data_IF_741569221862
#
_entry.id   IF_741569221862
#
_cell.length_a   1.000
_cell.length_b   1.000
_cell.length_c   1.000
_cell.angle_alpha   90.00
_cell.angle_beta   90.00
_cell.angle_gamma   90.00
#
_symmetry.space_group_name_H-M   'P 1'
#
loop_
_entity.id
_entity.type
_entity.pdbx_description
1 polymer ?
#
# COMPACT_ATOMS: atom_id res chain seq x y z
N UNK A 1 4.18 -1.79 2.95
CA UNK A 1 4.25 -2.30 4.48
C UNK A 1 5.06 -3.95 4.27
N UNK A 2 5.94 -4.22 5.21
CA UNK A 2 6.77 -5.75 5.34
C UNK A 2 6.73 -5.74 6.55
N UNK A 3 7.06 -7.35 6.94
CA UNK A 3 7.01 -7.41 8.59
C UNK A 3 9.14 -8.00 9.10
N UNK A 4 9.21 -6.38 9.97
CA UNK A 4 10.47 -6.52 9.92
C UNK A 4 10.72 -6.59 11.55
N UNK A 5 10.01 -8.22 11.97
CA UNK A 5 9.97 -8.35 13.42
C UNK A 5 9.35 -9.62 12.99
N UNK A 6 10.57 -10.69 12.60
CA UNK A 6 9.53 -12.08 12.31
C UNK A 6 9.19 -13.19 13.47
N UNK A 7 9.31 -12.61 14.67
CA UNK A 7 8.83 -13.23 15.97
C UNK A 7 7.58 -12.95 16.70
N UNK A 8 7.35 -11.24 16.60
CA UNK A 8 6.09 -10.88 16.21
C UNK A 8 5.24 -11.26 15.61
N UNK A 9 3.93 -12.29 16.14
CA UNK A 9 2.76 -12.80 15.26
C UNK A 9 1.83 -11.33 15.21
N UNK A 10 1.78 -11.33 13.92
CA UNK A 10 -0.10 -10.34 13.56
C UNK A 10 0.74 -8.85 13.13
N UNK A 11 -0.51 -8.03 13.05
CA UNK A 11 -0.29 -6.55 13.37
C UNK A 11 1.04 -5.40 13.71
N UNK A 12 1.35 -6.19 14.88
CA UNK A 12 2.24 -6.07 15.85
C UNK A 12 4.13 -6.05 15.17
N UNK A 13 3.86 -6.85 14.45
CA UNK A 13 5.24 -7.54 13.57
C UNK A 13 5.85 -6.36 12.73
N UNK A 14 4.45 -5.55 11.46
CA UNK A 14 4.61 -5.03 10.27
C UNK A 14 5.00 -3.43 10.71
N UNK A 15 5.61 -2.99 9.89
CA UNK A 15 6.14 -1.68 9.34
C UNK A 15 5.84 -1.21 8.57
N UNK A 16 5.90 -0.16 8.17
CA UNK A 16 5.56 0.79 7.02
C UNK A 16 6.74 1.77 6.49
N UNK A 17 6.84 2.06 5.29
CA UNK A 17 7.93 2.58 4.76
C UNK A 17 7.64 3.42 3.74
N UNK A 18 8.48 4.11 3.32
CA UNK A 18 8.31 4.91 2.56
C UNK A 18 9.64 4.50 1.23
N UNK A 19 9.13 4.82 0.10
CA UNK A 19 10.50 3.61 -0.99
C UNK A 19 10.07 4.42 -2.54
N UNK A 20 11.22 5.52 -2.98
CA UNK A 20 11.11 5.89 -4.25
C UNK A 20 11.21 4.93 -5.08
N UNK A 21 10.26 4.94 -6.14
CA UNK A 21 9.58 4.55 -7.83
C UNK A 21 11.51 4.34 -7.93
N UNK A 22 12.27 4.73 -7.99
CA UNK A 22 13.69 4.62 -8.49
C UNK A 22 14.58 4.15 -7.95
N UNK A 23 14.06 3.69 -6.53
CA UNK A 23 15.25 2.66 -5.95
C UNK A 23 15.35 1.26 -6.55
N UNK A 24 16.62 0.81 -6.31
CA UNK A 24 17.19 -0.37 -6.87
C UNK A 24 16.28 -1.21 -6.33
N UNK A 25 15.87 -2.72 -7.23
CA UNK A 25 15.11 -3.84 -7.22
C UNK A 25 13.69 -3.22 -6.91
N UNK A 26 13.12 -2.37 -7.45
CA UNK A 26 11.97 -2.27 -7.78
C UNK A 26 11.37 -2.19 -9.24
N UNK A 27 10.98 -3.20 -9.86
CA UNK A 27 10.61 -3.30 -11.17
C UNK A 27 8.47 -3.07 -11.39
N UNK A 28 8.26 -2.11 -12.43
CA UNK A 28 6.80 -1.88 -12.49
C UNK A 28 6.34 -3.67 -13.53
N UNK A 29 5.29 -4.35 -13.60
CA UNK A 29 4.24 -4.71 -14.39
C UNK A 29 3.98 -4.25 -15.40
N UNK A 30 3.33 -4.72 -16.42
CA UNK A 30 2.26 -4.01 -17.54
C UNK A 30 0.96 -3.47 -16.54
N UNK A 31 0.16 -2.44 -17.41
CA UNK A 31 -0.77 -1.90 -16.64
C UNK A 31 -1.95 -3.03 -17.20
N UNK A 32 -2.61 -3.11 -15.94
CA UNK A 32 -3.76 -4.54 -15.61
C UNK A 32 -5.04 -3.92 -16.54
N UNK A 33 -4.95 -4.56 -17.79
CA UNK A 33 -6.68 -4.66 -18.45
C UNK A 33 -8.21 -4.67 -17.35
N UNK A 34 -8.50 -3.79 -16.70
CA UNK A 34 -9.49 -3.55 -16.04
C UNK A 34 -10.90 -3.95 -16.41
N UNK A 35 -11.86 -4.21 -15.78
CA UNK A 35 -13.26 -4.05 -16.29
C UNK A 35 -13.72 -2.40 -16.15
N UNK A 36 -13.17 -2.01 -15.66
CA UNK A 36 -14.03 -0.40 -15.32
C UNK A 36 -13.19 0.50 -14.74
N UNK A 37 -13.43 1.43 -14.18
CA UNK A 37 -12.04 2.62 -13.55
C UNK A 37 -10.73 2.77 -14.64
N UNK A 38 -10.52 2.93 -16.00
CA UNK A 38 -9.86 3.04 -16.97
C UNK A 38 -8.90 4.00 -16.84
N UNK A 39 -9.14 5.03 -16.28
CA UNK A 39 -8.21 6.54 -15.89
C UNK A 39 -7.52 5.64 -14.55
N UNK A 40 -7.56 4.92 -13.63
CA UNK A 40 -6.88 4.52 -13.06
C UNK A 40 -5.70 3.51 -13.33
N UNK A 41 -4.34 3.67 -13.25
CA UNK A 41 -3.34 2.79 -13.72
C UNK A 41 -3.41 2.05 -12.51
N UNK A 42 -3.26 0.40 -12.71
CA UNK A 42 -2.80 -0.76 -12.08
C UNK A 42 -2.43 -1.46 -11.96
N UNK A 43 -0.84 -1.62 -12.05
CA UNK A 43 -0.28 -2.74 -12.76
C UNK A 43 0.93 -3.19 -10.88
N UNK A 44 0.96 -4.54 -11.45
CA UNK A 44 2.55 -4.91 -10.44
C UNK A 44 3.41 -3.81 -9.95
N UNK A 45 3.89 -4.24 -8.56
CA UNK A 45 4.71 -3.60 -8.16
C UNK A 45 5.66 -4.44 -7.76
N UNK A 46 6.87 -4.83 -7.94
CA UNK A 46 7.69 -6.18 -7.45
C UNK A 46 9.33 -5.71 -6.70
N UNK A 47 9.34 -6.01 -6.36
CA UNK A 47 10.05 -5.48 -5.09
C UNK A 47 11.62 -7.17 -4.85
N UNK A 48 12.42 -7.30 -5.58
CA UNK A 48 13.17 -7.88 -5.69
C UNK A 48 14.68 -7.32 -5.01
N UNK A 49 15.28 -7.96 -4.05
CA UNK A 49 16.33 -7.26 -2.95
C UNK A 49 16.61 -5.91 -3.07
N UNK A 50 15.77 -5.31 -2.85
CA UNK A 50 15.35 -3.57 -2.18
C UNK A 50 15.98 -3.13 -1.47
N UNK A 51 16.95 -2.56 -0.94
CA UNK A 51 17.60 -2.21 0.20
C UNK A 51 16.57 -0.69 0.57
N UNK A 52 16.41 -0.86 1.82
CA UNK A 52 15.22 0.10 2.26
C UNK A 52 15.80 0.48 3.48
N UNK A 53 16.67 1.57 3.44
CA UNK A 53 16.74 2.62 5.38
C UNK A 53 15.96 2.20 6.04
N UNK A 54 16.30 2.07 7.39
CA UNK A 54 15.69 2.63 8.76
C UNK A 54 14.34 3.47 8.46
N UNK A 55 15.66 4.58 8.22
CA UNK A 55 15.02 6.51 8.45
C UNK A 55 13.65 6.62 7.36
N UNK A 56 13.62 5.55 6.46
CA UNK A 56 12.32 5.45 5.69
C UNK A 56 11.28 4.89 6.64
N UNK A 57 11.17 4.32 7.66
CA UNK A 57 10.21 3.93 8.50
C UNK A 57 9.04 4.77 8.58
N UNK A 58 8.12 5.02 7.95
CA UNK A 58 6.68 5.84 8.70
C UNK A 58 6.10 5.49 9.89
N UNK A 59 6.81 6.04 10.96
CA UNK A 59 6.26 6.10 12.30
C UNK A 59 7.19 5.45 12.85
N UNK A 60 6.87 4.69 14.12
CA UNK A 60 7.35 3.31 14.60
C UNK A 60 7.52 2.06 14.48
N UNK A 61 8.96 1.37 14.45
CA UNK A 61 8.77 0.01 14.40
C UNK A 61 7.34 -0.73 14.71
N UNK A 62 6.86 -1.56 13.74
CA UNK A 62 5.82 -2.30 14.32
C UNK A 62 4.48 -1.45 14.42
N UNK A 63 4.56 0.05 14.21
CA UNK A 63 3.35 0.42 14.42
C UNK A 63 2.59 0.64 12.93
N UNK A 64 3.27 0.13 11.87
CA UNK A 64 2.64 0.36 10.49
C UNK A 64 1.23 -0.21 9.84
N UNK A 65 0.86 -1.31 10.83
CA UNK A 65 -0.46 -1.66 10.30
C UNK A 65 -1.24 -1.04 11.00
N UNK A 66 -1.41 -0.53 11.87
CA UNK A 66 -2.20 0.53 12.16
C UNK A 66 -2.15 1.92 11.47
N UNK A 67 -1.16 2.40 11.31
CA UNK A 67 -1.07 3.64 10.33
C UNK A 67 -1.84 3.22 9.32
N UNK A 68 -1.37 2.32 8.60
CA UNK A 68 -2.21 1.82 7.23
C UNK A 68 -3.64 1.18 7.37
N UNK A 69 -4.36 1.01 8.17
CA UNK A 69 -5.77 1.22 8.97
C UNK A 69 -6.53 2.73 8.79
N UNK A 70 -5.24 3.64 9.59
CA UNK A 70 -6.11 4.84 9.55
C UNK A 70 -6.49 5.38 8.06
N UNK A 71 -5.58 4.65 7.34
CA UNK A 71 -6.06 5.46 5.80
C UNK A 71 -6.66 4.49 5.08
N UNK A 72 -6.62 3.37 5.19
CA UNK A 72 -7.99 2.47 4.74
C UNK A 72 -9.37 3.08 5.25
N UNK A 73 -9.64 3.26 6.49
CA UNK A 73 -10.77 3.55 6.79
C UNK A 73 -11.15 5.38 6.13
N UNK A 74 -10.25 6.21 5.70
CA UNK A 74 -10.58 7.01 4.79
C UNK A 74 -11.42 6.34 3.77
N UNK A 75 -10.34 5.66 3.02
CA UNK A 75 -10.23 5.05 1.62
C UNK A 75 -12.15 4.57 1.86
N UNK A 76 -12.16 3.77 2.68
CA UNK A 76 -13.54 2.71 2.30
C UNK A 76 -14.72 4.29 2.47
N UNK A 77 -14.50 5.62 3.27
CA UNK A 77 -15.61 6.60 2.68
C UNK A 77 -15.61 7.50 1.81
N UNK A 78 -14.31 7.22 0.63
CA UNK A 78 -14.66 7.62 -0.74
C UNK A 78 -15.18 6.69 -1.28
N UNK A 79 -15.02 5.52 -1.60
CA UNK A 79 -16.05 4.49 -2.18
C UNK A 79 -17.25 4.40 -1.86
N UNK A 80 -17.62 4.75 -1.05
CA UNK A 80 -19.04 4.89 -0.32
C UNK A 80 -19.30 6.28 -1.28
N UNK A 81 -19.34 7.28 -0.82
CA UNK A 81 -19.39 8.39 -1.57
C UNK A 81 -19.77 8.28 -3.80
N UNK A 82 -18.71 7.56 -4.01
CA UNK A 82 -18.75 7.14 -5.24
C UNK A 82 -19.65 5.81 -5.73
N UNK A 83 -20.40 5.19 -4.83
CA UNK A 83 -21.46 4.54 -5.31
C UNK A 83 -22.42 5.01 -5.45
N UNK A 84 -23.13 6.38 -3.79
CA UNK A 84 -24.07 7.44 -4.02
C UNK A 84 -24.49 8.22 -5.06
N UNK A 85 -23.30 8.63 -5.81
CA UNK A 85 -23.22 9.51 -6.80
C UNK A 85 -23.42 8.75 -8.40
N UNK A 86 -23.27 7.34 -8.42
CA UNK A 86 -24.11 6.71 -9.17
C UNK A 86 -25.51 6.84 -9.79
N UNK A 87 -25.95 7.60 -10.87
CA UNK A 87 -27.27 8.03 -10.91
C UNK A 87 -27.90 6.44 -11.65
N UNK A 88 -28.95 6.19 -10.09
CA UNK A 88 -29.49 4.76 -10.33
C UNK A 88 -29.00 3.38 -10.20
N UNK A 89 -28.46 3.33 -9.02
CA UNK A 89 -28.25 1.71 -8.55
C UNK A 89 -29.96 1.19 -8.26
#
# INVERSE_FOLDING_TARGET
>A
MARTNPSIQGARGISSFIVDRNSPGITLGPVDKKMGQAGSMTCDVIFEDCPVPAENIIGEEGAGFITAMKVLDRGRLQFRELVLELPNA
#
